data_IF_002191946227
#
_entry.id   IF_002191946227
#
_cell.length_a   1.000
_cell.length_b   1.000
_cell.length_c   1.000
_cell.angle_alpha   90.00
_cell.angle_beta   90.00
_cell.angle_gamma   90.00
#
_symmetry.space_group_name_H-M   'P 1'
#
loop_
_entity.id
_entity.type
_entity.pdbx_description
1 polymer ?
#
# COMPACT_ATOMS: atom_id res chain seq x y z
N UNK A 1 -8.65 13.04 -11.52
CA UNK A 1 -8.79 12.18 -11.76
C UNK A 1 -7.11 11.86 -11.09
N UNK A 2 -6.86 11.27 -9.69
CA UNK A 2 -5.31 11.31 -9.25
C UNK A 2 -5.20 9.49 -8.78
N UNK A 3 -4.35 8.79 -8.81
CA UNK A 3 -4.16 7.70 -8.29
C UNK A 3 -2.72 7.10 -8.11
N UNK A 4 -3.34 6.38 -6.50
CA UNK A 4 -2.46 6.05 -5.36
C UNK A 4 -1.28 4.87 -6.50
N UNK A 5 -0.21 4.66 -6.72
CA UNK A 5 0.34 3.47 -7.27
C UNK A 5 0.94 2.88 -6.56
N UNK A 6 0.62 1.59 -5.51
CA UNK A 6 1.97 0.51 -4.29
C UNK A 6 2.62 -0.53 -4.84
N UNK A 7 3.25 -0.96 -4.64
CA UNK A 7 4.04 -2.49 -4.91
C UNK A 7 4.97 -2.85 -4.02
N UNK A 8 5.32 -3.82 -3.70
CA UNK A 8 6.55 -4.47 -2.95
C UNK A 8 6.18 -4.32 -1.40
N UNK A 9 4.92 -4.76 -1.17
CA UNK A 9 4.38 -3.92 0.46
C UNK A 9 4.84 -4.82 1.19
N UNK A 10 5.37 -7.07 0.92
CA UNK A 10 5.84 -7.67 1.54
C UNK A 10 5.57 -8.03 2.94
N UNK A 11 3.72 -7.88 3.25
CA UNK A 11 3.19 -8.34 4.34
C UNK A 11 3.38 -7.13 5.66
N UNK A 12 4.10 -5.73 4.95
CA UNK A 12 4.59 -4.73 6.06
C UNK A 12 3.04 -3.85 6.04
N UNK A 13 2.21 -4.51 6.79
CA UNK A 13 0.79 -3.76 7.20
C UNK A 13 1.13 -2.57 7.79
N UNK A 14 1.74 -2.27 8.52
CA UNK A 14 2.63 -0.45 9.36
C UNK A 14 2.72 0.22 7.77
N UNK A 15 3.59 -0.22 7.52
CA UNK A 15 4.01 0.43 6.30
C UNK A 15 2.67 1.03 5.40
N UNK A 16 2.35 0.11 5.26
CA UNK A 16 1.16 0.37 4.07
C UNK A 16 -0.16 1.74 4.69
N UNK A 17 -0.29 0.82 6.04
CA UNK A 17 -1.28 1.69 6.46
C UNK A 17 -1.02 3.27 6.79
N UNK A 18 0.59 3.58 7.24
CA UNK A 18 0.98 4.36 7.09
C UNK A 18 0.86 5.48 5.89
N UNK A 19 1.30 5.08 4.45
CA UNK A 19 0.95 5.28 3.11
C UNK A 19 -0.60 6.05 3.31
N UNK A 20 -1.46 4.70 3.65
CA UNK A 20 -2.77 5.21 2.56
C UNK A 20 -3.79 5.98 3.87
N UNK A 21 -3.38 6.23 5.02
CA UNK A 21 -3.46 7.31 5.84
C UNK A 21 -3.20 8.68 5.51
N UNK A 22 -1.57 8.73 4.90
CA UNK A 22 -1.48 10.00 4.41
C UNK A 22 -2.25 10.73 3.06
N UNK A 23 -1.99 9.67 2.77
CA UNK A 23 -3.07 9.36 0.72
C UNK A 23 -4.67 9.59 1.44
N UNK A 24 -4.86 9.93 2.11
CA UNK A 24 -6.34 10.05 1.96
C UNK A 24 -6.99 11.04 1.50
N UNK A 25 -7.90 10.75 0.91
CA UNK A 25 -8.85 11.95 0.21
C UNK A 25 -8.05 13.03 -0.59
N UNK A 26 -6.78 12.80 -0.78
CA UNK A 26 -5.60 12.62 -2.42
C UNK A 26 -6.02 12.47 -3.27
N UNK A 27 -6.39 11.06 -3.66
CA UNK A 27 -6.20 10.55 -5.18
C UNK A 27 -7.56 9.33 -4.79
N UNK A 28 -8.40 9.05 -6.03
CA UNK A 28 -9.85 8.69 -6.46
C UNK A 28 -9.74 7.11 -6.49
N UNK A 29 -8.57 6.33 -6.80
CA UNK A 29 -8.30 4.87 -6.38
C UNK A 29 -6.38 4.68 -6.38
N UNK A 30 -6.58 3.22 -5.98
CA UNK A 30 -5.53 2.63 -5.52
C UNK A 30 -5.10 1.86 -6.19
N UNK A 31 -3.94 1.43 -6.59
CA UNK A 31 -3.39 0.65 -7.80
C UNK A 31 -2.30 -0.18 -7.18
N UNK A 32 -2.87 -1.42 -6.36
CA UNK A 32 -1.78 -2.46 -6.13
C UNK A 32 -0.71 -3.34 -7.31
N UNK A 33 0.40 -2.93 -7.50
CA UNK A 33 1.13 -3.47 -9.04
C UNK A 33 2.12 -5.09 -8.40
N UNK A 34 1.60 -5.04 -6.89
CA UNK A 34 2.18 -6.84 -6.65
C UNK A 34 2.94 -6.94 -5.28
N UNK A 35 3.30 -8.08 -4.72
CA UNK A 35 4.78 -8.52 -3.54
C UNK A 35 3.69 -8.16 -2.61
N UNK A 36 2.53 -8.43 -2.35
CA UNK A 36 1.87 -8.01 -1.43
C UNK A 36 2.00 -9.00 0.04
N UNK A 37 2.62 -10.15 -0.08
CA UNK A 37 2.62 -10.95 0.60
C UNK A 37 4.29 -11.61 1.04
N UNK A 38 4.90 -11.90 1.73
CA UNK A 38 5.91 -12.69 1.98
C UNK A 38 7.08 -11.97 2.82
N UNK A 39 8.29 -12.30 3.25
CA UNK A 39 9.11 -11.28 4.25
C UNK A 39 8.75 -10.74 5.37
N UNK A 40 7.59 -10.21 5.54
CA UNK A 40 7.06 -9.77 7.22
C UNK A 40 6.68 -10.77 7.82
N UNK A 41 6.37 -10.54 9.30
CA UNK A 41 5.95 -11.25 10.20
C UNK A 41 4.88 -11.76 10.36
N UNK A 42 3.72 -11.34 9.77
CA UNK A 42 2.65 -11.70 9.41
C UNK A 42 2.25 -11.82 7.93
N UNK A 43 2.59 -13.31 7.58
CA UNK A 43 2.09 -13.46 6.37
C UNK A 43 1.05 -13.91 5.98
#
# INVERSE_FOLDING_TARGET
>A
MRYLIVSDIHSNLEALQAVLREAESQYERVICCGDLVGYGADP
#
